data_IF_047009366894
#
_entry.id   IF_047009366894
#
_cell.length_a   1.000
_cell.length_b   1.000
_cell.length_c   1.000
_cell.angle_alpha   90.00
_cell.angle_beta   90.00
_cell.angle_gamma   90.00
#
_symmetry.space_group_name_H-M   'P 1'
#
loop_
_entity.id
_entity.type
_entity.pdbx_description
1 polymer ?
#
# COMPACT_ATOMS: atom_id res chain seq x y z
N UNK A 1 -43.39 -4.18 -62.44
CA UNK A 1 -43.79 -4.14 -61.04
C UNK A 1 -43.44 -3.65 -59.83
N UNK A 2 -42.84 -2.57 -59.26
CA UNK A 2 -43.01 -2.00 -58.14
C UNK A 2 -42.86 -2.17 -57.16
N UNK A 3 -41.71 -1.04 -56.49
CA UNK A 3 -41.46 -0.66 -55.20
C UNK A 3 -40.03 -0.44 -55.33
N UNK A 4 -39.51 0.81 -55.33
CA UNK A 4 -39.87 2.17 -54.65
C UNK A 4 -39.31 2.21 -53.62
N UNK A 5 -38.41 3.19 -53.57
CA UNK A 5 -37.76 3.84 -52.21
C UNK A 5 -37.74 3.76 -50.89
N UNK A 6 -36.98 3.50 -49.75
CA UNK A 6 -36.65 4.36 -48.70
C UNK A 6 -36.12 4.89 -48.74
N UNK A 7 -35.43 5.20 -48.55
CA UNK A 7 -33.81 5.87 -48.25
C UNK A 7 -33.47 6.19 -46.08
N UNK A 8 -34.15 5.44 -45.57
CA UNK A 8 -34.69 5.60 -44.26
C UNK A 8 -34.11 4.85 -43.42
N UNK A 9 -33.38 3.96 -43.56
CA UNK A 9 -32.79 2.76 -42.67
C UNK A 9 -31.25 3.16 -42.25
N UNK A 10 -30.75 4.44 -42.97
CA UNK A 10 -29.40 4.52 -43.08
C UNK A 10 -29.09 5.80 -41.60
N UNK A 11 -30.71 5.87 -40.98
CA UNK A 11 -30.27 6.79 -39.40
C UNK A 11 -30.06 6.25 -38.20
N UNK A 12 -30.65 4.39 -38.15
CA UNK A 12 -30.64 3.91 -36.93
C UNK A 12 -29.68 3.00 -36.15
N UNK A 13 -28.87 2.65 -36.96
CA UNK A 13 -27.60 1.66 -36.79
C UNK A 13 -26.59 2.41 -36.09
N UNK A 14 -26.19 4.13 -36.09
CA UNK A 14 -24.81 4.48 -35.43
C UNK A 14 -25.00 5.10 -34.33
N UNK A 15 -25.52 4.48 -33.43
CA UNK A 15 -25.94 5.17 -31.92
C UNK A 15 -26.02 4.03 -31.08
N UNK A 16 -25.36 2.99 -31.34
CA UNK A 16 -25.04 1.93 -30.20
C UNK A 16 -23.51 1.46 -29.99
N UNK A 17 -22.69 2.37 -29.86
CA UNK A 17 -21.18 2.08 -29.05
C UNK A 17 -21.10 3.77 -28.47
N UNK A 18 -20.94 2.53 -27.11
CA UNK A 18 -20.21 3.85 -26.13
C UNK A 18 -19.24 2.25 -25.72
N UNK A 19 -17.81 2.01 -26.44
CA UNK A 19 -16.61 2.77 -26.26
C UNK A 19 -16.74 2.85 -24.60
N UNK A 20 -16.92 1.52 -23.65
CA UNK A 20 -16.25 1.29 -22.76
C UNK A 20 -14.88 1.08 -22.66
N UNK A 21 -13.99 2.51 -22.92
CA UNK A 21 -13.09 2.95 -21.96
C UNK A 21 -13.07 3.11 -20.37
N UNK A 22 -12.45 1.80 -19.96
CA UNK A 22 -12.70 1.81 -18.17
C UNK A 22 -11.47 0.70 -17.81
N UNK A 23 -10.72 0.50 -18.70
CA UNK A 23 -9.41 -0.04 -17.94
C UNK A 23 -8.07 0.79 -17.47
N UNK A 24 -8.19 1.51 -16.39
CA UNK A 24 -7.15 2.05 -16.00
C UNK A 24 -7.48 2.81 -14.55
N UNK A 25 -8.54 3.77 -14.00
CA UNK A 25 -8.82 4.22 -13.56
C UNK A 25 -9.18 3.95 -11.87
N UNK A 26 -9.72 2.74 -11.87
CA UNK A 26 -10.33 1.79 -10.14
C UNK A 26 -9.46 1.40 -9.45
N UNK A 27 -8.22 1.18 -10.10
CA UNK A 27 -7.19 -0.09 -9.46
C UNK A 27 -5.92 1.03 -8.52
N UNK A 28 -6.16 2.11 -9.10
CA UNK A 28 -5.32 3.12 -7.98
C UNK A 28 -5.97 3.81 -6.48
N UNK A 29 -7.12 3.92 -7.04
CA UNK A 29 -8.24 4.38 -6.02
C UNK A 29 -8.61 3.67 -4.83
N UNK A 30 -8.62 1.74 -5.27
CA UNK A 30 -9.05 0.95 -4.30
C UNK A 30 -7.57 0.50 -3.90
N UNK A 31 -6.78 1.13 -4.07
CA UNK A 31 -5.05 1.02 -3.70
C UNK A 31 -4.55 2.23 -2.55
N UNK A 32 -4.92 2.98 -2.97
CA UNK A 32 -4.79 4.34 -2.47
C UNK A 32 -5.72 4.07 -1.11
N UNK A 33 -7.26 4.10 -1.49
CA UNK A 33 -8.22 3.79 -0.19
C UNK A 33 -7.89 3.27 0.86
N UNK A 34 -7.15 1.66 0.12
CA UNK A 34 -7.05 0.48 1.38
C UNK A 34 -5.73 0.89 2.24
N UNK A 35 -4.34 1.97 1.56
CA UNK A 35 -3.86 2.05 2.27
C UNK A 35 -4.04 3.13 3.42
N UNK A 36 -5.16 4.11 3.45
CA UNK A 36 -5.06 4.85 4.15
C UNK A 36 -5.63 4.20 5.52
N UNK A 37 -6.81 2.98 5.08
CA UNK A 37 -7.36 2.23 6.24
C UNK A 37 -6.54 1.30 7.05
N UNK A 38 -6.04 0.72 6.00
CA UNK A 38 -4.70 0.35 6.54
C UNK A 38 -3.70 1.06 7.46
N UNK A 39 -3.32 2.48 7.58
CA UNK A 39 -2.64 3.55 7.93
C UNK A 39 -3.14 3.55 9.14
N UNK A 40 -4.34 4.45 9.19
CA UNK A 40 -5.36 4.57 10.20
C UNK A 40 -5.41 3.24 11.37
N UNK A 41 -5.77 1.72 10.72
CA UNK A 41 -5.23 0.60 11.63
C UNK A 41 -4.28 0.26 12.36
N UNK A 42 -3.01 0.71 11.85
CA UNK A 42 -1.75 0.31 12.46
C UNK A 42 -1.48 1.47 12.98
N UNK A 43 -1.46 2.67 12.78
CA UNK A 43 -1.59 3.57 14.08
C UNK A 43 -2.06 3.72 15.19
N UNK A 44 -3.63 3.15 15.20
CA UNK A 44 -4.73 2.76 15.93
C UNK A 44 -3.87 1.89 16.93
N UNK A 45 -3.56 0.54 16.40
CA UNK A 45 -2.82 -0.83 17.13
C UNK A 45 -1.99 -0.41 18.18
N UNK A 46 -0.97 0.34 17.20
CA UNK A 46 0.31 0.92 17.93
C UNK A 46 0.14 1.91 19.00
N UNK A 47 -0.83 3.00 19.28
CA UNK A 47 -1.02 3.57 20.11
C UNK A 47 -1.78 3.00 21.26
N UNK A 48 -2.50 1.82 20.73
CA UNK A 48 -3.01 1.00 22.17
C UNK A 48 -2.16 -0.30 22.46
N UNK A 49 -0.81 0.24 22.37
CA UNK A 49 0.45 -0.71 22.66
C UNK A 49 0.01 -2.65 21.95
N UNK A 50 -1.10 -2.96 20.64
CA UNK A 50 -0.82 -4.02 20.34
C UNK A 50 -0.25 -3.54 19.27
N UNK A 51 1.36 -4.43 19.65
CA UNK A 51 2.45 -3.91 18.64
C UNK A 51 2.21 -5.46 17.58
N UNK A 52 1.31 -6.20 17.47
CA UNK A 52 1.20 -7.68 17.11
C UNK A 52 0.69 -7.13 15.80
N UNK A 53 -0.69 -6.32 16.14
CA UNK A 53 -1.76 -6.13 14.94
C UNK A 53 -1.09 -4.77 13.95
N UNK A 54 -0.13 -3.93 14.77
CA UNK A 54 0.33 -2.84 13.67
C UNK A 54 1.57 -3.58 13.19
N UNK A 55 2.07 -4.22 13.94
CA UNK A 55 2.91 -5.37 12.20
C UNK A 55 2.51 -5.47 11.12
N UNK A 56 1.44 -6.26 12.05
CA UNK A 56 0.75 -6.74 10.78
C UNK A 56 0.28 -5.92 9.65
N UNK A 57 -0.74 -4.53 10.30
CA UNK A 57 -0.93 -3.92 9.01
C UNK A 57 0.28 -3.11 8.51
N UNK A 58 1.53 -2.91 9.22
CA UNK A 58 2.27 -2.05 8.41
C UNK A 58 3.03 -3.24 7.16
N UNK A 59 2.97 -4.36 7.32
CA UNK A 59 2.99 -5.43 7.00
C UNK A 59 1.78 -5.70 5.39
N UNK A 60 0.97 -5.22 5.33
CA UNK A 60 0.10 -5.66 4.47
C UNK A 60 0.10 -4.05 3.84
N UNK A 61 0.65 -2.73 4.18
CA UNK A 61 1.14 -1.34 3.66
C UNK A 61 2.05 -1.89 3.01
N UNK A 62 2.96 -2.41 3.26
CA UNK A 62 4.57 -2.82 2.52
C UNK A 62 4.01 -3.57 1.60
N UNK A 63 2.95 -4.53 1.41
CA UNK A 63 2.53 -5.04 0.01
C UNK A 63 2.16 -4.08 -0.51
N UNK A 64 0.94 -3.52 -0.27
CA UNK A 64 0.75 -2.83 -1.60
C UNK A 64 1.75 -1.56 -1.74
N UNK A 65 3.10 -1.06 -1.17
CA UNK A 65 3.63 -0.29 -1.24
C UNK A 65 5.11 -0.22 -0.98
N UNK A 66 6.06 -1.40 -1.43
CA UNK A 66 7.36 -2.13 -0.65
C UNK A 66 7.85 -0.73 -0.75
N UNK A 67 8.30 0.17 -1.19
CA UNK A 67 9.22 1.34 -1.16
C UNK A 67 9.12 2.07 -0.29
N UNK A 68 7.71 2.31 0.58
CA UNK A 68 7.36 3.07 1.32
C UNK A 68 8.08 2.77 2.91
N UNK A 69 9.43 3.72 2.78
CA UNK A 69 10.79 3.73 3.85
C UNK A 69 9.76 3.63 5.77
N UNK A 70 9.08 4.60 5.30
CA UNK A 70 8.05 5.35 7.00
C UNK A 70 7.31 4.11 7.51
N UNK A 71 6.35 3.18 6.32
CA UNK A 71 6.41 2.18 6.62
C UNK A 71 7.10 0.81 7.49
N UNK A 72 8.25 0.45 6.76
CA UNK A 72 9.17 -0.31 6.73
C UNK A 72 10.20 0.27 8.64
N UNK A 73 10.22 1.62 8.63
CA UNK A 73 10.76 1.73 9.80
C UNK A 73 9.76 1.72 11.21
N UNK A 74 8.60 1.59 10.70
CA UNK A 74 7.26 1.64 12.09
C UNK A 74 7.33 -0.06 11.97
N UNK A 75 7.58 -0.61 10.98
CA UNK A 75 7.38 -2.46 11.32
C UNK A 75 8.61 -2.76 12.20
N UNK A 76 10.06 -2.09 11.95
CA UNK A 76 11.51 -2.44 12.58
C UNK A 76 10.83 -1.68 14.21
N UNK A 77 9.90 -0.61 14.51
CA UNK A 77 10.18 -0.44 15.26
C UNK A 77 8.63 -1.43 16.47
N UNK A 78 7.63 -1.53 15.52
CA UNK A 78 7.01 -2.91 16.29
C UNK A 78 7.42 -4.03 16.45
N UNK A 79 8.60 -4.90 16.23
CA UNK A 79 9.31 -5.62 16.05
C UNK A 79 10.27 -5.33 17.57
N UNK A 80 10.41 -4.44 17.31
CA UNK A 80 11.47 -4.27 18.80
C UNK A 80 10.96 -3.93 19.57
N UNK A 81 9.70 -3.32 19.47
CA UNK A 81 8.75 -3.48 21.51
C UNK A 81 8.07 -4.77 21.34
N UNK A 82 8.04 -5.80 20.41
CA UNK A 82 8.05 -7.18 20.56
C UNK A 82 8.69 -8.20 21.29
N UNK A 83 10.15 -7.10 21.33
CA UNK A 83 11.11 -7.99 21.49
C UNK A 83 11.56 -9.07 20.38
N UNK A 84 11.29 -8.86 19.42
CA UNK A 84 11.63 -9.49 18.28
C UNK A 84 13.17 -9.03 17.37
N UNK A 85 13.99 -8.96 17.95
CA UNK A 85 15.06 -7.66 18.24
C UNK A 85 15.86 -8.58 16.58
N UNK A 86 15.66 -9.73 16.47
CA UNK A 86 16.22 -10.50 15.34
C UNK A 86 15.84 -9.87 13.89
N UNK A 87 14.21 -9.55 13.66
CA UNK A 87 13.53 -9.28 12.94
C UNK A 87 14.08 -7.65 12.54
N UNK A 88 13.34 -6.66 14.13
CA UNK A 88 14.04 -5.52 13.86
C UNK A 88 15.53 -5.29 13.35
N UNK A 89 16.54 -5.97 13.63
CA UNK A 89 17.83 -5.50 13.54
C UNK A 89 17.87 -5.55 11.96
N UNK A 90 17.01 -6.81 11.28
CA UNK A 90 16.84 -6.81 9.58
C UNK A 90 16.13 -6.03 9.30
N UNK A 91 15.15 -5.19 9.15
CA UNK A 91 14.38 -4.35 9.08
C UNK A 91 14.96 -2.92 9.07
N UNK A 92 15.64 -2.93 10.30
CA UNK A 92 16.01 -1.29 10.56
C UNK A 92 17.40 -1.38 9.38
N UNK A 93 18.41 -2.34 9.09
CA UNK A 93 18.85 -2.23 8.41
C UNK A 93 18.79 -1.87 6.73
N UNK A 94 17.98 -2.94 6.70
CA UNK A 94 17.14 -2.64 5.06
C UNK A 94 16.25 -1.26 5.15
N UNK A 95 16.07 -0.32 5.56
CA UNK A 95 15.84 1.06 6.12
C UNK A 95 17.09 1.86 5.29
N UNK A 96 18.15 1.31 6.41
CA UNK A 96 19.49 2.00 6.27
C UNK A 96 20.06 1.83 5.13
N UNK A 97 19.97 0.72 3.75
CA UNK A 97 20.13 0.77 2.81
C UNK A 97 19.30 1.69 2.04
N UNK A 98 18.53 2.18 2.50
CA UNK A 98 17.78 3.53 1.35
C UNK A 98 18.10 4.77 2.05
N UNK A 99 18.22 4.40 3.31
CA UNK A 99 18.95 6.61 3.95
C UNK A 99 19.90 5.76 5.23
N UNK A 100 21.09 5.77 4.77
CA UNK A 100 22.25 5.46 5.51
C UNK A 100 22.55 6.43 6.66
N UNK A 101 22.00 7.71 6.87
CA UNK A 101 21.90 8.60 7.70
C UNK A 101 20.52 8.80 8.31
N UNK A 102 19.53 8.18 8.46
CA UNK A 102 18.71 8.14 8.81
C UNK A 102 19.21 7.63 10.84
N UNK A 103 18.77 8.79 11.42
CA UNK A 103 19.12 8.71 12.50
C UNK A 103 18.41 7.20 13.58
N UNK A 104 16.82 7.50 13.34
CA UNK A 104 16.29 6.65 14.26
C UNK A 104 16.12 5.20 14.04
N UNK A 105 16.76 4.53 12.38
CA UNK A 105 17.02 3.64 11.93
C UNK A 105 18.11 3.01 12.80
N UNK A 106 19.29 3.76 12.88
CA UNK A 106 20.35 3.78 13.40
C UNK A 106 20.48 3.60 14.56
N UNK A 107 19.78 4.14 15.62
CA UNK A 107 19.69 4.16 16.84
C UNK A 107 18.90 2.56 17.31
N UNK A 108 17.79 2.31 16.89
CA UNK A 108 17.09 0.82 17.11
C UNK A 108 17.55 -0.34 16.23
N UNK A 109 18.31 -0.17 15.26
CA UNK A 109 19.20 -1.28 15.09
C UNK A 109 20.23 -1.30 15.86
N UNK A 110 21.47 -0.34 16.56
CA UNK A 110 22.14 -0.67 17.50
C UNK A 110 21.19 -1.49 18.65
N UNK A 111 20.39 -0.47 19.23
CA UNK A 111 19.26 -1.18 20.40
C UNK A 111 19.15 -2.85 20.31
N UNK A 112 18.67 -2.94 18.53
CA UNK A 112 18.24 -4.07 18.42
C UNK A 112 19.66 -5.59 18.60
N UNK A 113 20.38 -4.86 18.32
CA UNK A 113 21.97 -5.99 18.50
C UNK A 113 22.45 -5.97 19.71
N UNK A 114 22.08 -5.33 20.82
CA UNK A 114 21.89 -5.20 22.27
C UNK A 114 20.85 -6.35 22.84
N UNK A 115 20.10 -6.38 22.03
CA UNK A 115 18.88 -6.99 22.71
C UNK A 115 18.56 -6.29 24.31
N UNK A 116 18.27 -5.08 24.12
CA UNK A 116 18.01 -4.38 25.32
C UNK A 116 16.26 -3.89 25.06
#
# INVERSE_FOLDING_TARGET
>A
MRGRFSLLSIVCVLLSLPLESGLGVQATGTADSELERLSVRAAEAQRQGDFRQAAKAYQEILRLRPDLSTAKLNLGLMQFSLKDYSAASQTFGAVLQQNPKLFSANLFLGLSLLRV
#
